data_IF_818378218443
#
_entry.id   IF_818378218443
#
_cell.length_a   1.000
_cell.length_b   1.000
_cell.length_c   1.000
_cell.angle_alpha   90.00
_cell.angle_beta   90.00
_cell.angle_gamma   90.00
#
_symmetry.space_group_name_H-M   'P 1'
#
loop_
_entity.id
_entity.type
_entity.pdbx_description
1 polymer ?
#
# COMPACT_ATOMS: atom_id res chain seq x y z
N UNK A 1 -13.35 11.07 10.29
CA UNK A 1 -13.68 10.95 8.81
C UNK A 1 -13.70 9.75 8.33
N UNK A 2 -14.51 9.27 7.75
CA UNK A 2 -14.60 7.75 6.65
C UNK A 2 -13.99 8.03 5.30
N UNK A 3 -13.55 7.36 4.83
CA UNK A 3 -13.28 7.50 3.29
C UNK A 3 -14.79 7.83 2.78
N UNK A 4 -16.09 6.93 3.09
CA UNK A 4 -16.72 6.73 2.94
C UNK A 4 -17.93 8.23 2.66
N UNK A 5 -17.35 9.02 3.52
CA UNK A 5 -17.89 10.54 3.56
C UNK A 5 -17.55 11.50 2.71
N UNK A 6 -16.08 11.19 1.93
CA UNK A 6 -15.42 11.92 1.11
C UNK A 6 -15.78 11.56 -0.52
N UNK A 7 -16.86 10.64 -1.02
CA UNK A 7 -17.36 10.40 -1.72
C UNK A 7 -18.44 11.53 -2.40
N UNK A 8 -17.88 11.74 -3.79
CA UNK A 8 -18.88 12.78 -4.18
C UNK A 8 -20.60 12.61 -3.97
N UNK A 9 -21.14 13.48 -4.60
CA UNK A 9 -22.80 13.06 -4.23
C UNK A 9 -23.20 12.36 -5.68
N UNK A 10 -24.14 11.30 -5.79
CA UNK A 10 -24.50 10.29 -6.38
C UNK A 10 -23.62 9.58 -6.97
N UNK A 11 -22.64 9.01 -6.79
CA UNK A 11 -21.33 7.52 -6.60
C UNK A 11 -21.65 6.47 -5.96
N UNK A 12 -21.63 5.42 -6.85
CA UNK A 12 -21.96 4.72 -6.22
C UNK A 12 -20.54 3.44 -5.46
N UNK A 13 -20.79 3.13 -4.99
CA UNK A 13 -19.41 2.27 -3.94
C UNK A 13 -19.64 0.68 -4.95
N UNK A 14 -18.75 0.25 -5.80
CA UNK A 14 -18.51 -0.99 -6.21
C UNK A 14 -18.05 -1.89 -5.61
N UNK A 15 -16.75 -1.92 -4.87
CA UNK A 15 -16.07 -2.47 -3.79
C UNK A 15 -15.18 -1.72 -2.82
N UNK A 16 -14.77 -1.88 -1.89
CA UNK A 16 -14.41 -1.36 -0.76
C UNK A 16 -13.21 -2.66 0.11
N UNK A 17 -11.95 -2.51 -0.05
CA UNK A 17 -11.15 -3.15 0.69
C UNK A 17 -9.77 -2.25 1.35
N UNK A 18 -9.08 -2.93 2.48
CA UNK A 18 -8.41 -2.63 3.00
C UNK A 18 -7.00 -3.77 2.55
N UNK A 19 -5.67 -2.93 2.95
CA UNK A 19 -4.08 -3.30 2.74
C UNK A 19 -4.33 -4.53 3.64
N UNK A 20 -3.55 -5.49 2.87
CA UNK A 20 -2.93 -6.81 3.63
C UNK A 20 -1.88 -6.39 4.17
N UNK A 21 -1.86 -6.21 6.11
CA UNK A 21 -0.96 -5.74 6.78
C UNK A 21 0.28 -6.91 6.77
N UNK A 22 -0.49 -8.19 6.96
CA UNK A 22 0.77 -9.56 6.93
C UNK A 22 1.54 -9.17 5.79
N UNK A 23 1.16 -8.90 4.35
CA UNK A 23 2.28 -9.28 3.47
C UNK A 23 3.32 -7.65 3.21
N UNK A 24 2.43 -6.20 3.72
CA UNK A 24 3.61 -5.28 3.79
C UNK A 24 4.31 -5.54 5.02
N UNK A 25 4.22 -5.87 5.94
CA UNK A 25 5.08 -6.62 7.19
C UNK A 25 6.48 -7.31 6.73
N UNK A 26 5.90 -7.90 6.17
CA UNK A 26 7.00 -9.59 5.02
C UNK A 26 7.78 -8.17 4.46
N UNK A 27 7.37 -7.62 3.02
CA UNK A 27 7.97 -7.09 2.44
C UNK A 27 9.01 -5.93 2.97
N UNK A 28 8.77 -5.25 4.28
CA UNK A 28 9.45 -4.04 4.81
C UNK A 28 10.52 -4.67 5.22
N UNK A 29 10.25 -6.19 6.38
CA UNK A 29 11.09 -7.37 6.85
C UNK A 29 11.92 -7.72 5.93
N UNK A 30 11.61 -7.66 4.81
CA UNK A 30 12.36 -8.66 3.73
C UNK A 30 13.11 -7.52 3.16
N UNK A 31 13.47 -6.19 3.35
CA UNK A 31 13.98 -5.37 2.41
C UNK A 31 15.62 -5.76 2.19
N UNK A 32 15.98 -5.28 1.16
CA UNK A 32 17.57 -4.81 0.90
C UNK A 32 18.58 -4.22 2.42
N UNK A 33 17.79 -3.37 3.26
CA UNK A 33 18.11 -3.15 4.47
C UNK A 33 18.49 -4.03 5.48
N UNK A 34 17.85 -5.03 5.19
CA UNK A 34 18.11 -6.21 6.70
C UNK A 34 19.49 -6.80 6.70
N UNK A 35 20.16 -7.33 5.59
CA UNK A 35 21.53 -7.58 5.51
C UNK A 35 22.49 -6.96 6.54
N UNK A 36 22.71 -6.01 6.02
CA UNK A 36 23.02 -4.47 6.45
C UNK A 36 22.71 -3.95 8.40
N UNK A 37 21.75 -4.13 8.27
CA UNK A 37 21.33 -3.96 9.71
C UNK A 37 21.38 -4.69 10.43
N UNK A 38 21.44 -6.77 9.91
CA UNK A 38 22.16 -6.99 10.98
C UNK A 38 23.63 -7.29 10.91
N UNK A 39 24.25 -7.16 9.90
CA UNK A 39 25.60 -7.05 10.10
C UNK A 39 26.20 -5.81 11.40
N UNK A 40 25.26 -4.47 11.42
CA UNK A 40 25.73 -3.84 12.01
C UNK A 40 25.32 -3.97 13.43
N UNK A 41 24.40 -5.09 13.84
CA UNK A 41 23.73 -5.53 14.67
C UNK A 41 24.64 -6.60 15.44
N UNK A 42 25.28 -7.30 14.71
CA UNK A 42 26.25 -8.14 14.72
C UNK A 42 27.31 -7.85 15.51
N UNK A 43 27.88 -6.48 15.14
CA UNK A 43 29.50 -6.23 15.32
C UNK A 43 29.00 -5.34 16.80
N UNK A 44 27.91 -4.41 16.38
CA UNK A 44 27.72 -3.88 17.83
C UNK A 44 27.33 -4.71 18.96
N UNK A 45 26.59 -5.35 19.06
CA UNK A 45 26.22 -6.53 19.87
C UNK A 45 27.24 -7.16 20.14
N UNK A 46 27.87 -7.54 19.78
CA UNK A 46 29.34 -8.31 19.38
C UNK A 46 30.35 -7.90 20.58
N UNK A 47 30.49 -6.57 20.44
CA UNK A 47 31.34 -5.43 21.16
C UNK A 47 31.09 -5.51 22.49
N UNK A 48 29.21 -5.16 22.93
CA UNK A 48 29.09 -4.67 23.89
C UNK A 48 29.35 -5.72 25.04
N UNK A 49 28.54 -7.27 24.08
CA UNK A 49 28.96 -8.18 24.94
C UNK A 49 30.36 -9.15 25.39
N UNK A 50 31.25 -8.43 24.41
CA UNK A 50 32.87 -8.79 24.98
C UNK A 50 32.95 -8.00 26.01
N UNK A 51 32.76 -6.28 26.15
CA UNK A 51 33.10 -5.45 27.05
C UNK A 51 32.16 -5.86 28.25
N UNK A 52 31.03 -6.69 28.15
CA UNK A 52 30.66 -7.07 29.46
C UNK A 52 31.10 -7.85 30.00
N UNK A 53 31.52 -9.12 29.42
CA UNK A 53 32.35 -10.34 29.90
C UNK A 53 33.83 -10.11 30.12
N UNK A 54 34.34 -8.82 30.22
CA UNK A 54 35.66 -8.31 30.62
C UNK A 54 35.94 -7.54 32.10
N UNK A 55 34.34 -7.89 32.55
CA UNK A 55 34.41 -6.81 33.89
C UNK A 55 34.83 -5.88 33.84
N UNK A 56 35.08 -4.90 33.10
CA UNK A 56 35.03 -3.77 32.73
C UNK A 56 33.96 -2.37 32.80
N UNK A 57 33.03 -3.03 33.56
CA UNK A 57 32.32 -1.92 34.09
C UNK A 57 32.19 -1.32 35.49
N UNK A 58 32.94 -0.82 35.34
CA UNK A 58 32.42 0.62 36.25
C UNK A 58 31.83 1.76 36.15
N UNK A 59 30.45 2.33 37.22
CA UNK A 59 30.13 3.29 36.67
C UNK A 59 30.73 4.82 36.89
N UNK A 60 31.39 5.06 35.40
CA UNK A 60 32.55 6.14 35.14
C UNK A 60 31.84 6.66 33.97
N UNK A 61 32.04 7.86 33.43
CA UNK A 61 32.34 8.58 32.22
C UNK A 61 32.26 8.00 31.39
N UNK A 62 33.47 7.65 30.83
CA UNK A 62 33.64 5.96 29.86
C UNK A 62 32.59 4.87 29.57
N UNK A 63 32.07 4.06 30.54
CA UNK A 63 30.72 3.74 29.84
C UNK A 63 29.55 4.44 29.75
N UNK A 64 29.28 5.65 30.22
CA UNK A 64 28.52 6.46 29.96
C UNK A 64 28.22 7.03 28.38
N UNK A 65 29.90 7.57 28.12
CA UNK A 65 30.35 7.71 26.63
C UNK A 65 30.17 6.98 25.71
N UNK A 66 30.25 5.32 25.87
CA UNK A 66 30.31 4.10 25.39
C UNK A 66 29.14 3.89 24.77
N UNK A 67 27.98 3.96 25.99
CA UNK A 67 26.29 3.62 26.22
C UNK A 67 26.09 4.98 24.82
N UNK A 68 26.40 5.89 25.04
CA UNK A 68 25.83 7.06 23.85
C UNK A 68 26.41 6.98 22.57
N UNK A 69 27.47 6.15 22.34
CA UNK A 69 28.02 6.06 20.99
C UNK A 69 27.91 4.58 20.36
N UNK A 70 27.65 3.64 21.51
CA UNK A 70 26.36 2.55 20.75
C UNK A 70 25.11 2.73 20.09
N UNK A 71 24.65 4.02 20.94
CA UNK A 71 22.94 4.03 20.78
C UNK A 71 22.98 4.71 19.49
N UNK A 72 24.26 5.63 19.28
CA UNK A 72 23.99 6.04 17.99
C UNK A 72 24.57 5.32 16.87
N UNK A 73 25.77 4.79 16.82
CA UNK A 73 25.95 3.94 15.96
C UNK A 73 25.41 2.68 15.71
N UNK A 74 24.68 2.71 16.67
CA UNK A 74 23.02 1.10 16.08
C UNK A 74 22.18 1.97 15.34
N UNK A 75 22.32 3.25 14.83
CA UNK A 75 21.78 4.47 13.83
C UNK A 75 21.06 3.34 12.56
N UNK A 76 21.39 2.61 11.30
CA UNK A 76 21.11 1.92 10.68
C UNK A 76 20.23 1.04 11.11
N UNK A 77 20.21 0.05 12.38
CA UNK A 77 19.12 -0.65 12.95
C UNK A 77 18.10 -0.20 13.48
N UNK A 78 18.31 0.91 14.12
CA UNK A 78 16.88 2.21 13.89
C UNK A 78 16.51 2.12 12.97
N UNK A 79 16.69 3.10 12.06
CA UNK A 79 16.38 3.24 10.93
C UNK A 79 15.21 1.82 10.28
N UNK A 80 15.84 0.84 10.48
CA UNK A 80 15.57 -0.48 9.77
C UNK A 80 14.58 -0.45 10.44
N UNK A 81 14.63 -1.20 12.00
CA UNK A 81 13.37 -0.95 13.04
C UNK A 81 12.12 0.12 12.69
N UNK A 82 12.23 1.13 12.81
CA UNK A 82 11.53 2.10 12.18
C UNK A 82 10.77 2.51 10.73
N UNK A 83 11.29 1.59 10.01
CA UNK A 83 10.66 1.12 8.38
C UNK A 83 9.88 0.56 8.58
N UNK A 84 9.81 -0.99 9.21
CA UNK A 84 9.06 -2.22 9.42
C UNK A 84 7.37 -1.78 10.39
N UNK A 85 8.37 -0.71 11.08
CA UNK A 85 6.76 -0.29 12.13
C UNK A 85 6.29 0.84 11.27
N UNK A 86 6.69 1.65 10.85
CA UNK A 86 5.94 2.58 9.93
C UNK A 86 5.10 1.93 8.57
N UNK A 87 5.55 0.89 8.01
CA UNK A 87 5.21 0.43 7.32
C UNK A 87 3.98 -0.34 7.67
N UNK A 88 3.88 -0.98 8.99
CA UNK A 88 2.76 -2.12 9.63
C UNK A 88 1.54 -1.13 9.56
N UNK A 89 2.46 0.31 10.00
CA UNK A 89 1.18 1.59 10.61
C UNK A 89 0.15 2.23 8.79
N UNK A 90 1.20 2.03 8.61
CA UNK A 90 1.06 2.57 7.12
C UNK A 90 -0.06 1.71 6.10
N UNK A 91 0.21 0.49 6.50
CA UNK A 91 -0.80 -0.49 5.51
C UNK A 91 -2.03 -0.51 6.68
N UNK A 92 -1.95 -0.12 8.00
CA UNK A 92 -3.09 -0.62 8.82
C UNK A 92 -4.03 0.50 7.85
N UNK A 93 -3.47 1.69 7.98
CA UNK A 93 -4.35 2.58 7.78
C UNK A 93 -4.67 2.56 6.29
N UNK A 94 -4.72 2.12 5.45
CA UNK A 94 -4.54 2.16 3.56
C UNK A 94 -6.15 1.55 3.78
N UNK A 95 -6.93 2.69 3.09
CA UNK A 95 -7.74 1.93 3.24
C UNK A 95 -8.53 2.08 0.99
N UNK A 96 -8.90 1.24 0.49
CA UNK A 96 -9.33 1.22 -0.80
C UNK A 96 -11.07 1.64 -0.82
N UNK A 97 -11.49 2.20 -2.14
CA UNK A 97 -12.29 2.24 -2.39
C UNK A 97 -12.82 2.00 -4.01
N UNK A 98 -13.72 1.69 -4.47
CA UNK A 98 -13.51 2.06 -6.00
C UNK A 98 -15.34 2.45 -6.09
N UNK A 99 -15.64 3.37 -7.09
CA UNK A 99 -17.12 3.86 -7.20
C UNK A 99 -17.25 3.65 -8.64
N UNK A 100 -18.66 3.93 -9.58
CA UNK A 100 -18.37 4.64 -10.78
C UNK A 100 -18.16 4.99 -11.43
N UNK A 101 -17.31 6.14 -10.79
CA UNK A 101 -16.16 7.10 -11.18
C UNK A 101 -14.81 6.82 -11.21
N UNK A 102 -14.27 6.03 -10.14
CA UNK A 102 -13.04 6.34 -9.92
C UNK A 102 -12.26 5.27 -9.08
N UNK A 103 -11.00 5.52 -8.41
CA UNK A 103 -10.45 4.61 -7.95
C UNK A 103 -10.34 5.89 -6.65
N UNK A 104 -10.46 5.51 -4.89
CA UNK A 104 -10.03 6.33 -3.97
C UNK A 104 -8.92 5.42 -3.13
N UNK A 105 -7.94 5.77 -2.98
CA UNK A 105 -7.29 5.32 -2.31
C UNK A 105 -6.77 6.54 -0.64
N UNK A 106 -6.88 5.68 0.58
CA UNK A 106 -6.79 6.80 1.56
C UNK A 106 -5.65 5.78 2.37
N UNK A 107 -4.67 6.78 2.41
CA UNK A 107 -2.80 6.06 3.61
C UNK A 107 -2.89 8.04 4.18
N UNK A 108 -1.93 7.10 5.09
CA UNK A 108 -1.03 8.04 5.89
C UNK A 108 -1.32 7.43 7.54
N UNK A 109 -0.42 7.85 8.48
CA UNK A 109 -0.02 8.00 9.56
C UNK A 109 -0.45 9.05 10.40
N UNK A 110 0.41 9.70 10.31
CA UNK A 110 -0.14 11.04 10.88
C UNK A 110 -0.98 12.06 10.17
N UNK A 111 -0.89 11.90 9.06
CA UNK A 111 -1.79 12.71 8.00
C UNK A 111 -2.37 11.71 7.06
N UNK A 112 -3.90 12.23 6.78
CA UNK A 112 -4.65 11.72 5.91
C UNK A 112 -4.12 12.50 4.31
N UNK A 113 -4.21 11.36 3.75
CA UNK A 113 -4.07 11.54 2.49
C UNK A 113 -5.15 10.63 1.94
N UNK A 114 -5.84 11.34 0.86
CA UNK A 114 -6.97 10.60 0.13
C UNK A 114 -6.42 11.08 -1.52
N UNK A 115 -6.45 10.11 -2.16
CA UNK A 115 -6.00 10.24 -3.74
C UNK A 115 -6.99 9.71 -4.73
N UNK A 116 -7.53 10.37 -5.34
CA UNK A 116 -8.68 10.19 -6.44
C UNK A 116 -8.29 9.62 -8.15
N UNK A 117 -8.37 8.66 -8.88
CA UNK A 117 -8.14 8.59 -9.60
C UNK A 117 -9.18 8.08 -10.79
N UNK A 118 -9.55 8.86 -11.66
CA UNK A 118 -10.99 8.76 -12.48
C UNK A 118 -10.25 7.65 -13.47
N UNK A 119 -11.55 6.78 -14.06
CA UNK A 119 -11.41 5.82 -14.48
C UNK A 119 -10.78 6.25 -16.07
N UNK A 120 -11.19 7.55 -16.60
CA UNK A 120 -11.39 8.05 -17.40
C UNK A 120 -9.72 8.81 -18.03
N UNK A 121 -8.71 8.67 -16.85
CA UNK A 121 -7.52 9.00 -16.57
C UNK A 121 -6.43 7.73 -16.55
N UNK A 122 -7.28 6.59 -16.10
CA UNK A 122 -6.40 5.02 -16.33
C UNK A 122 -6.22 4.85 -17.71
N UNK A 123 -4.20 4.92 -18.40
CA UNK A 123 -4.28 4.77 -19.58
C UNK A 123 -3.95 2.58 -19.50
N UNK A 124 -3.34 2.22 -18.52
CA UNK A 124 -2.98 0.54 -18.61
C UNK A 124 -3.77 0.20 -17.16
N UNK A 125 -3.90 -0.75 -16.77
CA UNK A 125 -4.06 -1.99 -15.85
C UNK A 125 -3.49 -2.66 -15.82
N UNK A 126 -2.85 -3.68 -15.04
CA UNK A 126 -2.08 -4.43 -14.58
C UNK A 126 -1.82 -5.02 -13.48
N UNK A 127 -2.29 -6.66 -13.24
CA UNK A 127 -1.73 -7.30 -12.01
C UNK A 127 -0.34 -7.24 -11.68
N UNK A 128 0.33 -7.32 -10.47
CA UNK A 128 1.61 -7.58 -10.20
C UNK A 128 1.30 -8.67 -8.65
N UNK A 129 2.07 -9.23 -8.79
CA UNK A 129 2.49 -10.59 -7.62
C UNK A 129 3.89 -10.55 -7.21
N UNK A 130 4.21 -9.95 -6.13
CA UNK A 130 5.33 -10.51 -5.52
C UNK A 130 5.61 -11.75 -5.04
N UNK A 131 7.10 -12.07 -4.89
CA UNK A 131 7.14 -13.43 -4.27
C UNK A 131 6.37 -13.79 -2.72
N UNK A 132 6.21 -12.28 -2.16
CA UNK A 132 5.46 -12.40 -0.48
C UNK A 132 4.08 -12.66 -1.17
N UNK A 133 3.14 -11.75 -2.40
CA UNK A 133 2.05 -11.79 -2.32
C UNK A 133 1.30 -13.31 -2.81
N UNK A 134 2.50 -14.06 -3.66
CA UNK A 134 2.18 -15.65 -4.03
C UNK A 134 2.06 -16.07 -2.64
N UNK A 135 2.87 -16.03 -2.17
CA UNK A 135 2.54 -16.99 -0.78
C UNK A 135 1.50 -16.67 0.11
N UNK A 136 1.33 -15.26 0.37
CA UNK A 136 -0.13 -14.79 1.25
C UNK A 136 -1.34 -15.13 0.52
N UNK A 137 -1.38 -15.31 -1.17
CA UNK A 137 -2.42 -15.29 -1.65
C UNK A 137 -2.99 -13.67 -2.04
N UNK A 138 -2.06 -12.59 -2.19
CA UNK A 138 -2.57 -11.48 -2.79
C UNK A 138 -1.97 -11.03 -3.57
N UNK A 139 -2.47 -9.73 -4.45
CA UNK A 139 -1.98 -9.03 -5.09
C UNK A 139 -2.24 -7.69 -5.35
N UNK A 140 -1.10 -6.99 -6.12
CA UNK A 140 -1.39 -5.53 -6.76
C UNK A 140 -2.08 -5.52 -7.91
N UNK A 141 -2.90 -4.15 -7.86
CA UNK A 141 -3.50 -3.61 -8.90
C UNK A 141 -2.63 -2.55 -9.29
N UNK A 142 -1.91 -2.26 -10.50
CA UNK A 142 -1.00 -1.14 -10.95
C UNK A 142 -2.16 -0.38 -12.00
N UNK A 143 -1.82 0.91 -11.12
CA UNK A 143 -2.51 1.80 -12.86
C UNK A 143 -1.84 2.96 -13.02
N UNK A 144 -1.63 2.80 -14.92
CA UNK A 144 -0.51 4.19 -15.00
C UNK A 144 -1.40 5.05 -15.75
N UNK A 145 -1.46 6.06 -15.38
CA UNK A 145 -2.19 8.05 -15.54
C UNK A 145 -1.31 8.10 -17.40
N UNK A 146 -2.00 8.64 -18.29
CA UNK A 146 -1.77 8.97 -19.73
C UNK A 146 -0.49 10.10 -19.76
N UNK A 147 -0.62 10.79 -18.45
CA UNK A 147 -0.10 11.93 -18.03
C UNK A 147 1.48 12.21 -17.08
N UNK A 148 1.90 10.66 -16.47
CA UNK A 148 3.21 11.10 -15.86
C UNK A 148 2.88 10.17 -14.85
N UNK A 149 4.14 9.56 -14.21
CA UNK A 149 3.80 8.80 -12.93
C UNK A 149 3.64 9.22 -11.16
N UNK A 150 2.25 9.58 -11.63
CA UNK A 150 1.54 10.30 -10.26
C UNK A 150 1.12 8.84 -9.67
N UNK A 151 1.70 8.70 -8.37
CA UNK A 151 1.91 7.37 -7.35
C UNK A 151 0.35 7.74 -6.88
N UNK A 152 -0.90 7.71 -7.79
CA UNK A 152 -2.06 7.59 -6.63
C UNK A 152 -3.00 6.40 -7.45
N UNK A 153 -3.34 5.82 -6.71
CA UNK A 153 -4.44 4.97 -7.54
C UNK A 153 -4.10 3.12 -7.72
N UNK A 154 -2.78 3.26 -7.46
CA UNK A 154 -2.30 1.89 -7.19
C UNK A 154 -3.03 1.39 -5.73
N UNK A 155 -3.77 -0.01 -6.02
CA UNK A 155 -4.24 -0.84 -5.13
C UNK A 155 -2.98 -2.05 -4.75
N UNK A 156 -2.73 -1.84 -3.57
CA UNK A 156 -1.39 -2.91 -3.06
C UNK A 156 -2.29 -4.26 -2.61
N UNK A 157 -1.30 -5.20 -1.98
CA UNK A 157 -1.55 -6.19 -1.17
C UNK A 157 -2.81 -6.40 -0.84
N UNK A 158 -4.11 -6.76 -1.83
CA UNK A 158 -5.45 -6.79 -1.26
C UNK A 158 -5.21 -8.60 -2.04
N UNK A 159 -6.17 -9.21 -0.83
CA UNK A 159 -6.77 -10.59 -0.81
C UNK A 159 -7.40 -10.97 -2.34
N UNK A 160 -8.76 -10.41 -2.52
CA UNK A 160 -9.31 -10.32 -4.34
C UNK A 160 -9.21 -9.78 -5.16
N UNK A 161 -7.56 -9.47 -5.45
CA UNK A 161 -7.14 -8.57 -6.50
C UNK A 161 -7.56 -9.61 -8.14
N UNK A 162 -7.73 -10.66 -8.30
CA UNK A 162 -8.45 -11.03 -9.43
C UNK A 162 -9.54 -10.76 -9.81
N UNK A 163 -10.92 -10.56 -8.61
CA UNK A 163 -11.86 -10.15 -9.05
C UNK A 163 -12.01 -8.43 -9.09
N UNK A 164 -11.59 -7.96 -7.68
CA UNK A 164 -10.83 -6.40 -8.50
C UNK A 164 -10.58 -6.53 -9.66
N UNK A 165 -9.49 -6.41 -10.11
CA UNK A 165 -8.92 -6.36 -12.09
C UNK A 165 -9.42 -6.33 -12.65
N UNK A 166 -11.00 -7.38 -12.26
CA UNK A 166 -11.59 -7.61 -13.68
C UNK A 166 -12.66 -6.40 -13.59
N UNK A 167 -13.03 -6.15 -11.99
CA UNK A 167 -14.59 -5.20 -12.33
C UNK A 167 -13.89 -3.65 -12.50
N UNK A 168 -12.86 -3.18 -12.73
CA UNK A 168 -12.00 -2.27 -12.74
C UNK A 168 -11.58 -2.08 -14.31
N UNK A 169 -11.24 -2.95 -14.62
CA UNK A 169 -11.42 -3.86 -16.36
C UNK A 169 -12.68 -3.38 -16.87
N UNK A 170 -13.73 -3.85 -16.15
CA UNK A 170 -14.85 -3.48 -16.86
C UNK A 170 -15.71 -2.15 -16.97
N UNK A 171 -15.61 -1.33 -15.65
CA UNK A 171 -15.73 -0.06 -15.28
C UNK A 171 -14.93 0.74 -16.37
N UNK A 172 -13.52 0.86 -16.63
CA UNK A 172 -13.19 1.38 -17.63
C UNK A 172 -13.55 1.06 -19.27
N UNK A 173 -13.89 -0.21 -19.49
CA UNK A 173 -14.48 -0.83 -21.26
C UNK A 173 -16.26 0.21 -20.54
N UNK A 174 -16.87 0.37 -19.78
CA UNK A 174 -18.11 0.91 -19.86
C UNK A 174 -17.88 2.47 -19.97
N UNK A 175 -17.01 3.08 -19.48
CA UNK A 175 -16.99 4.34 -19.13
C UNK A 175 -16.32 4.83 -20.89
N UNK A 176 -14.90 4.06 -21.33
CA UNK A 176 -14.86 4.13 -22.93
C UNK A 176 -16.21 4.42 -23.78
N UNK A 177 -16.70 2.92 -23.75
CA UNK A 177 -17.70 3.06 -24.08
C UNK A 177 -19.41 4.09 -24.36
N UNK A 178 -18.89 4.58 -23.03
CA UNK A 178 -20.10 5.64 -22.74
C UNK A 178 -19.43 7.24 -23.61
N UNK A 179 -18.42 7.15 -23.40
CA UNK A 179 -17.78 8.44 -24.23
C UNK A 179 -17.64 8.39 -25.96
N UNK A 180 -17.55 7.04 -26.04
CA UNK A 180 -17.16 6.77 -27.38
C UNK A 180 -18.84 6.95 -28.49
N UNK A 181 -19.60 6.41 -27.40
CA UNK A 181 -20.81 5.89 -28.28
C UNK A 181 -21.99 7.16 -27.22
N UNK A 182 -22.56 8.12 -27.39
CA UNK A 182 -23.31 8.64 -26.46
C UNK A 182 -24.61 8.01 -26.67
N UNK A 183 -25.13 8.18 -25.81
CA UNK A 183 -26.66 7.71 -25.98
C UNK A 183 -27.73 7.62 -27.15
N UNK A 184 -27.60 8.35 -28.33
CA UNK A 184 -28.17 8.06 -29.43
C UNK A 184 -27.69 7.37 -30.37
N UNK A 185 -26.24 7.12 -29.98
CA UNK A 185 -25.65 6.06 -31.22
C UNK A 185 -25.31 4.89 -30.22
N UNK A 186 -25.22 4.60 -29.35
CA UNK A 186 -25.52 3.34 -28.08
C UNK A 186 -26.07 2.31 -29.08
N UNK A 187 -25.42 0.81 -29.47
CA UNK A 187 -26.65 -0.74 -29.90
C UNK A 187 -27.45 -0.40 -28.21
N UNK A 188 -28.45 -0.95 -28.98
CA UNK A 188 -29.46 -1.27 -27.92
C UNK A 188 -28.97 -2.48 -27.50
N UNK A 189 -28.28 -3.68 -27.41
CA UNK A 189 -27.23 -4.48 -26.67
C UNK A 189 -26.89 -3.73 -25.44
N UNK A 190 -26.06 -2.79 -25.59
CA UNK A 190 -25.05 -1.73 -24.54
C UNK A 190 -25.71 -0.90 -24.13
N UNK A 191 -26.02 -1.43 -22.61
CA UNK A 191 -27.36 -0.01 -21.95
C UNK A 191 -26.16 0.81 -20.83
N UNK A 192 -24.88 0.24 -21.39
CA UNK A 192 -24.14 1.89 -20.35
C UNK A 192 -24.04 0.97 -18.78
N UNK A 193 -23.04 1.40 -18.08
CA UNK A 193 -22.58 1.23 -16.81
C UNK A 193 -23.48 0.98 -15.91
N UNK A 194 -24.76 1.61 -15.61
CA UNK A 194 -25.43 1.65 -15.00
C UNK A 194 -26.31 -0.09 -14.83
N UNK A 195 -26.06 -0.43 -15.62
CA UNK A 195 -26.70 -2.15 -15.79
C UNK A 195 -26.16 -3.07 -15.60
N UNK A 196 -24.84 -3.38 -15.34
CA UNK A 196 -24.13 -4.73 -15.19
C UNK A 196 -23.65 -4.65 -13.36
N UNK A 197 -24.01 -3.90 -12.59
CA UNK A 197 -22.61 -4.05 -11.33
C UNK A 197 -23.98 -3.88 -10.06
N UNK A 198 -24.00 -4.87 -9.65
CA UNK A 198 -24.54 -5.35 -7.76
C UNK A 198 -24.02 -4.44 -7.24
N UNK A 199 -24.66 -3.91 -6.48
CA UNK A 199 -23.66 -2.75 -5.34
C UNK A 199 -23.95 -3.60 -4.14
N UNK A 200 -22.84 -3.43 -3.23
CA UNK A 200 -21.99 -3.70 -2.12
C UNK A 200 -22.74 -4.31 -1.26
N UNK A 201 -24.24 -3.84 -1.25
CA UNK A 201 -25.06 -4.41 0.07
C UNK A 201 -25.03 -6.16 -0.64
N UNK A 202 -24.83 -6.62 -1.80
CA UNK A 202 -25.17 -7.76 -2.39
C UNK A 202 -23.84 -8.82 -1.76
N UNK A 203 -23.33 -8.47 -1.35
CA UNK A 203 -21.65 -8.95 -0.93
C UNK A 203 -21.72 -9.51 0.83
#
# INVERSE_FOLDING_TARGET
MSLREQIGYGENIMWSGKKAVKVSVLESVFNPMLPFALIWLLFDGGMILAMSATGSSGPGFMDAFLGVFFLIHLMPVWIYLGGVITSALKARNTEYLITDKGIYVQSGIFTRRVDMKPFTDLSHVSIRQGVFDRMCGTGDIISTCGHGHGAGGDICNITDYEHVFRLVKQLQEDIYSDTMYPNDMRPAENHGYRTQYTREQDW
#
